data_IF_070363169428
#
_entry.id   IF_070363169428
#
_cell.length_a   1.000
_cell.length_b   1.000
_cell.length_c   1.000
_cell.angle_alpha   90.00
_cell.angle_beta   90.00
_cell.angle_gamma   90.00
#
_symmetry.space_group_name_H-M   'P 1'
#
loop_
_entity.id
_entity.type
_entity.pdbx_description
1 polymer ?
#
# COMPACT_ATOMS: atom_id res chain seq x y z
N UNK A 1 -13.02 -8.40 -5.08
CA UNK A 1 -13.17 -7.01 -5.95
C UNK A 1 -13.96 -7.02 -7.31
N UNK A 2 -15.73 -6.40 -6.90
CA UNK A 2 -15.87 -6.27 -8.36
C UNK A 2 -15.52 -4.69 -9.00
N UNK A 3 -14.98 -5.08 -10.40
CA UNK A 3 -15.04 -3.61 -11.09
C UNK A 3 -15.88 -3.66 -11.98
N UNK A 4 -16.81 -2.35 -11.86
CA UNK A 4 -17.71 -2.00 -12.83
C UNK A 4 -17.29 -1.32 -14.26
N UNK A 5 -17.55 -1.54 -15.28
CA UNK A 5 -17.24 -0.87 -16.06
C UNK A 5 -15.69 -0.82 -16.80
N UNK A 6 -15.11 -2.41 -17.05
CA UNK A 6 -14.18 -2.64 -17.60
C UNK A 6 -12.44 -2.31 -16.44
N UNK A 7 -12.79 -1.95 -15.61
CA UNK A 7 -11.36 -2.03 -14.87
C UNK A 7 -10.72 -3.27 -14.78
N UNK A 8 -9.58 -3.29 -13.87
CA UNK A 8 -8.41 -4.28 -14.71
C UNK A 8 -7.74 -4.41 -13.53
N UNK A 9 -7.82 -5.80 -12.96
CA UNK A 9 -7.01 -6.39 -11.67
C UNK A 9 -5.38 -6.68 -11.89
N UNK A 10 -4.48 -6.60 -11.49
CA UNK A 10 -3.34 -6.89 -11.64
C UNK A 10 -2.36 -7.34 -10.41
N UNK A 11 -1.98 -8.45 -9.98
CA UNK A 11 -1.42 -9.06 -8.42
C UNK A 11 0.16 -9.96 -8.66
N UNK A 12 0.24 -10.06 -7.97
CA UNK A 12 1.83 -11.24 -8.00
C UNK A 12 0.88 -13.02 -8.48
N UNK A 13 -0.15 -13.06 -8.16
CA UNK A 13 -0.88 -14.75 -8.13
C UNK A 13 -0.64 -15.53 -7.16
N UNK A 14 -0.09 -16.27 -7.04
CA UNK A 14 0.70 -17.35 -5.98
C UNK A 14 1.61 -16.70 -5.22
N UNK A 15 2.97 -16.02 -5.74
CA UNK A 15 3.63 -15.86 -5.04
C UNK A 15 3.60 -14.88 -4.20
N UNK A 16 3.00 -14.14 -4.04
CA UNK A 16 2.63 -12.83 -3.24
C UNK A 16 3.76 -12.30 -3.35
N UNK A 17 4.57 -11.47 -3.72
CA UNK A 17 5.99 -11.15 -3.69
C UNK A 17 5.71 -10.06 -3.11
N UNK A 18 6.32 -9.50 -2.03
CA UNK A 18 6.33 -8.06 -1.56
C UNK A 18 6.88 -7.02 -2.44
N UNK A 19 7.15 -5.58 -2.44
CA UNK A 19 7.90 -4.83 -3.34
C UNK A 19 6.80 -4.86 -4.30
N UNK A 20 6.30 -5.78 -4.94
CA UNK A 20 5.80 -5.89 -6.37
C UNK A 20 4.77 -4.49 -6.74
N UNK A 21 3.69 -3.92 -6.43
CA UNK A 21 2.92 -3.20 -6.50
C UNK A 21 3.13 -1.80 -6.75
N UNK A 22 4.69 -1.37 -6.75
CA UNK A 22 4.66 -0.29 -7.61
C UNK A 22 4.84 -0.43 -8.57
N UNK A 23 6.41 -1.44 -8.96
CA UNK A 23 6.78 -2.01 -10.58
C UNK A 23 5.25 -1.94 -10.98
N UNK A 24 4.50 -3.12 -10.79
CA UNK A 24 3.30 -3.21 -11.76
C UNK A 24 2.40 -1.94 -11.69
N UNK A 25 2.16 -1.22 -10.79
CA UNK A 25 1.23 0.11 -11.20
C UNK A 25 2.08 0.85 -12.07
N UNK A 26 3.33 0.86 -12.26
CA UNK A 26 4.42 1.55 -13.31
C UNK A 26 3.99 1.19 -14.87
N UNK A 27 3.78 -0.05 -14.63
CA UNK A 27 3.80 -0.78 -15.90
C UNK A 27 2.63 -0.54 -16.29
N UNK A 28 1.30 -0.50 -15.47
CA UNK A 28 0.08 -0.35 -15.99
C UNK A 28 0.08 1.16 -16.34
N UNK A 29 0.43 1.93 -15.34
CA UNK A 29 0.43 2.99 -16.19
C UNK A 29 1.36 3.35 -17.55
N UNK A 30 2.31 2.56 -17.82
CA UNK A 30 3.15 3.02 -18.69
C UNK A 30 1.99 2.28 -20.24
N UNK A 31 1.44 1.33 -19.79
CA UNK A 31 0.58 0.40 -20.67
C UNK A 31 -0.62 1.02 -21.57
N UNK A 32 -1.15 1.94 -20.34
CA UNK A 32 -2.71 2.50 -20.23
C UNK A 32 -2.60 3.76 -19.63
N UNK A 33 -1.93 4.62 -20.63
CA UNK A 33 -1.44 6.12 -20.56
C UNK A 33 -2.72 7.07 -19.98
N UNK A 34 -3.58 6.91 -20.78
CA UNK A 34 -4.91 7.72 -20.00
C UNK A 34 -6.05 7.11 -18.87
N UNK A 35 -5.33 5.94 -18.54
CA UNK A 35 -6.04 5.55 -16.93
C UNK A 35 -5.42 5.87 -15.49
N UNK A 36 -6.12 5.71 -14.68
CA UNK A 36 -5.54 5.94 -13.69
C UNK A 36 -5.54 4.57 -12.87
N UNK A 37 -4.47 4.91 -12.21
CA UNK A 37 -3.95 3.87 -11.55
C UNK A 37 -3.99 3.46 -10.30
N UNK A 38 -4.35 2.42 -10.04
CA UNK A 38 -4.60 2.54 -8.00
C UNK A 38 -3.96 1.05 -7.87
N UNK A 39 -2.71 1.45 -7.19
CA UNK A 39 -1.80 0.48 -6.54
C UNK A 39 -2.23 0.31 -5.03
N UNK A 40 -2.01 -0.52 -4.22
CA UNK A 40 -2.73 -0.84 -3.07
C UNK A 40 -0.96 -1.72 -2.38
N UNK A 41 -0.86 -1.59 -1.38
CA UNK A 41 0.09 -2.22 -0.46
C UNK A 41 0.75 -2.16 0.84
N UNK A 42 1.26 -2.72 1.37
CA UNK A 42 1.43 -2.62 3.09
C UNK A 42 2.41 -1.80 3.55
N UNK A 43 2.44 -1.12 4.57
CA UNK A 43 3.60 -1.05 5.05
C UNK A 43 5.17 -1.02 4.88
N UNK A 44 5.00 -2.15 5.18
CA UNK A 44 6.21 -3.27 5.17
C UNK A 44 6.78 -3.52 3.88
N UNK A 45 5.91 -3.84 2.87
CA UNK A 45 5.53 -4.07 1.45
C UNK A 45 6.32 -3.21 0.86
N UNK A 46 5.64 -1.92 0.64
CA UNK A 46 5.87 -0.63 -0.18
C UNK A 46 7.71 -0.86 0.06
N UNK A 47 8.40 -0.93 1.17
CA UNK A 47 9.52 -0.69 1.64
C UNK A 47 10.95 -1.17 0.55
N UNK A 48 10.43 -2.34 0.17
CA UNK A 48 11.51 -3.49 -0.83
C UNK A 48 11.36 -2.96 -2.13
N UNK A 49 10.40 -2.02 -2.83
CA UNK A 49 10.77 -0.96 -4.04
C UNK A 49 10.29 0.91 -3.98
N UNK A 50 10.93 0.74 -2.88
CA UNK A 50 10.51 2.21 -2.36
C UNK A 50 11.37 3.48 -3.45
N UNK A 51 12.29 3.02 -4.31
CA UNK A 51 12.77 3.84 -5.08
C UNK A 51 11.94 4.06 -6.21
N UNK A 52 10.99 3.04 -5.83
CA UNK A 52 9.93 3.32 -7.77
C UNK A 52 8.71 4.37 -7.29
N UNK A 53 9.06 5.10 -6.39
CA UNK A 53 8.37 6.46 -5.72
C UNK A 53 8.58 7.24 -7.10
N UNK A 54 10.21 7.53 -6.73
CA UNK A 54 11.11 8.41 -8.00
C UNK A 54 10.48 8.47 -9.12
N UNK A 55 10.17 6.98 -9.92
CA UNK A 55 9.84 6.83 -11.30
C UNK A 55 8.58 7.23 -11.35
N UNK A 56 7.33 7.20 -10.78
CA UNK A 56 6.28 7.63 -10.81
C UNK A 56 6.21 9.13 -10.51
N UNK A 57 6.70 9.66 -9.87
CA UNK A 57 7.18 11.23 -9.42
C UNK A 57 7.85 11.69 -11.17
N UNK A 58 8.83 11.10 -11.23
CA UNK A 58 9.85 12.02 -12.32
C UNK A 58 8.71 11.64 -13.58
N UNK A 59 8.20 10.72 -14.32
CA UNK A 59 6.92 10.80 -15.20
C UNK A 59 5.84 11.13 -14.82
N UNK A 60 5.41 11.62 -14.01
CA UNK A 60 4.50 12.35 -13.37
C UNK A 60 3.07 11.19 -14.02
N UNK A 61 3.54 9.65 -13.44
CA UNK A 61 2.26 8.90 -13.79
C UNK A 61 1.11 9.43 -12.89
N UNK A 62 0.09 9.26 -13.39
CA UNK A 62 -1.57 8.93 -12.63
C UNK A 62 -1.68 7.65 -11.67
N UNK A 63 -0.86 7.61 -10.73
CA UNK A 63 -1.27 6.84 -10.00
C UNK A 63 -1.14 7.15 -8.70
N UNK A 64 -2.09 6.06 -7.65
CA UNK A 64 -2.54 6.79 -6.31
C UNK A 64 -2.08 5.49 -5.24
N UNK A 65 -0.96 5.27 -5.29
CA UNK A 65 -0.40 4.72 -4.31
C UNK A 65 -0.93 4.54 -3.03
N UNK A 66 -1.65 3.57 -2.19
CA UNK A 66 -2.38 3.52 -1.04
C UNK A 66 -1.61 2.42 -0.01
N UNK A 67 -1.34 3.29 0.96
CA UNK A 67 -0.30 2.33 1.62
C UNK A 67 -1.34 1.71 3.01
N UNK A 68 -1.29 0.43 3.00
CA UNK A 68 -2.06 0.02 4.10
C UNK A 68 -1.24 -0.18 5.34
N UNK A 69 -1.49 0.82 6.53
CA UNK A 69 -0.39 1.07 7.25
C UNK A 69 -0.93 0.10 8.88
N UNK A 70 -0.27 -0.86 9.26
CA UNK A 70 -1.06 -1.80 10.26
C UNK A 70 0.09 -2.01 10.78
N UNK A 71 1.39 -1.30 11.38
CA UNK A 71 2.35 -1.33 11.82
C UNK A 71 3.00 -2.59 11.83
N UNK A 72 3.45 -2.86 10.45
CA UNK A 72 4.30 -3.95 10.33
C UNK A 72 3.91 -5.20 9.25
N UNK A 73 4.44 -6.45 9.47
CA UNK A 73 3.87 -7.41 8.56
C UNK A 73 3.17 -8.39 10.04
N UNK A 74 2.25 -7.83 9.45
CA UNK A 74 0.12 -8.59 10.32
C UNK A 74 0.42 -10.03 10.13
N UNK A 75 0.45 -10.50 8.63
CA UNK A 75 0.27 -12.06 8.61
C UNK A 75 1.83 -12.92 9.43
N UNK A 76 2.79 -12.27 9.09
CA UNK A 76 3.78 -12.80 9.78
C UNK A 76 3.76 -13.10 11.57
N UNK A 77 3.01 -11.65 12.36
CA UNK A 77 2.98 -11.53 13.21
C UNK A 77 2.14 -12.66 13.92
N UNK A 78 0.85 -13.32 12.90
CA UNK A 78 -0.04 -14.04 13.33
C UNK A 78 0.69 -15.33 13.18
N UNK A 79 1.48 -15.63 12.09
CA UNK A 79 2.46 -16.89 11.94
C UNK A 79 3.30 -17.21 13.21
N UNK A 80 4.00 -16.01 13.94
CA UNK A 80 4.81 -16.55 15.06
C UNK A 80 3.91 -16.56 16.43
N UNK A 81 2.40 -15.69 16.79
CA UNK A 81 1.70 -15.66 17.49
C UNK A 81 1.24 -17.58 17.69
N UNK A 82 0.83 -18.27 16.49
CA UNK A 82 0.32 -19.84 16.45
C UNK A 82 1.12 -20.81 16.48
N UNK A 83 2.29 -20.57 15.91
CA UNK A 83 3.15 -21.52 15.79
C UNK A 83 4.54 -21.64 16.83
N UNK A 84 4.75 -20.05 17.21
CA UNK A 84 5.84 -19.74 17.73
C UNK A 84 5.75 -19.33 19.25
N UNK A 85 4.41 -19.87 20.08
CA UNK A 85 3.53 -19.45 21.11
C UNK A 85 4.52 -17.44 21.52
N UNK A 86 3.77 -16.92 20.14
CA UNK A 86 4.19 -15.52 20.67
C UNK A 86 5.25 -14.93 20.44
N UNK A 87 6.34 -15.73 19.86
CA UNK A 87 7.66 -15.69 20.19
C UNK A 87 7.66 -14.64 19.00
N UNK A 88 7.84 -13.47 18.85
CA UNK A 88 7.77 -12.35 17.66
C UNK A 88 9.42 -11.64 17.59
N UNK A 89 9.97 -11.97 16.36
CA UNK A 89 10.96 -11.38 15.86
C UNK A 89 10.78 -10.56 14.43
N UNK A 90 11.17 -9.57 14.35
CA UNK A 90 11.48 -8.64 13.37
C UNK A 90 10.31 -8.90 12.52
N UNK A 91 8.73 -8.33 13.41
CA UNK A 91 7.42 -8.43 12.37
C UNK A 91 6.69 -6.98 12.81
N UNK A 92 7.09 -6.18 13.89
CA UNK A 92 6.77 -5.15 14.28
C UNK A 92 7.76 -4.17 14.90
N UNK A 93 6.91 -3.23 15.32
CA UNK A 93 8.53 -1.75 15.44
C UNK A 93 9.11 -2.60 17.11
N UNK A 94 8.16 -3.10 17.98
CA UNK A 94 9.19 -3.69 19.41
C UNK A 94 9.97 -4.52 19.17
N UNK A 95 9.96 -5.42 17.82
CA UNK A 95 10.99 -6.52 17.35
C UNK A 95 11.43 -6.39 16.32
N UNK A 96 11.80 -5.27 16.15
CA UNK A 96 13.25 -4.42 14.75
C UNK A 96 12.66 -4.27 13.97
N UNK A 97 11.45 -4.32 13.22
CA UNK A 97 10.86 -3.24 12.17
C UNK A 97 10.10 -2.00 12.54
N UNK A 98 10.84 -1.21 12.22
CA UNK A 98 10.33 0.39 12.54
C UNK A 98 9.51 0.64 10.95
N UNK A 99 8.64 1.53 11.81
CA UNK A 99 7.85 1.61 10.45
C UNK A 99 8.11 3.25 9.86
N UNK A 100 8.60 3.13 8.62
CA UNK A 100 8.52 4.46 7.90
C UNK A 100 7.53 5.55 8.08
N UNK A 101 7.99 6.76 8.06
CA UNK A 101 7.41 8.08 8.16
C UNK A 101 6.87 8.50 6.52
N UNK A 102 5.43 7.99 6.35
CA UNK A 102 4.94 8.45 4.50
C UNK A 102 4.83 9.60 4.02
N UNK A 103 4.59 10.79 5.32
CA UNK A 103 4.54 11.71 5.11
C UNK A 103 6.07 12.83 4.50
N UNK A 104 6.76 12.05 5.03
CA UNK A 104 8.52 12.69 4.92
C UNK A 104 8.87 11.94 3.52
N UNK A 105 8.14 10.33 3.51
CA UNK A 105 8.71 9.99 2.20
C UNK A 105 7.75 10.42 0.68
N UNK A 106 6.48 10.95 0.82
CA UNK A 106 6.38 11.80 -0.05
C UNK A 106 6.98 12.43 -0.38
N UNK A 107 7.03 13.44 0.80
CA UNK A 107 7.67 14.81 0.07
C UNK A 107 9.21 14.56 -0.20
N UNK A 108 9.98 13.43 0.30
CA UNK A 108 11.29 13.42 -1.00
C UNK A 108 11.12 13.32 -1.86
N UNK A 109 10.54 12.06 -2.45
CA UNK A 109 9.47 11.99 -3.46
C UNK A 109 9.37 13.01 -4.63
N UNK A 110 8.57 14.04 -3.94
CA UNK A 110 7.92 15.14 -4.55
C UNK A 110 6.10 14.56 -4.94
N UNK A 111 5.91 13.76 -4.08
CA UNK A 111 4.13 13.77 -4.12
C UNK A 111 3.18 13.98 -3.58
N UNK A 112 2.22 13.92 -3.93
CA UNK A 112 1.09 14.08 -2.94
C UNK A 112 1.17 13.26 -2.00
N UNK A 113 0.62 14.56 -0.73
CA UNK A 113 0.13 13.18 0.54
C UNK A 113 -1.20 13.41 1.12
N UNK A 114 -1.53 12.33 1.48
CA UNK A 114 -2.96 12.09 2.30
C UNK A 114 -3.26 11.47 2.92
N UNK A 115 -3.38 11.22 3.99
CA UNK A 115 -3.35 10.78 5.37
C UNK A 115 -5.30 10.22 5.65
N UNK A 116 -5.14 8.87 5.75
CA UNK A 116 -6.74 8.63 6.40
C UNK A 116 -6.47 7.78 7.24
N UNK A 117 -7.22 8.05 8.31
CA UNK A 117 -7.87 6.87 9.86
C UNK A 117 -8.59 6.82 10.68
N UNK A 118 -9.59 7.43 10.04
CA UNK A 118 -10.95 7.55 10.09
C UNK A 118 -11.72 6.79 9.09
N UNK A 119 -12.99 5.97 9.42
CA UNK A 119 -13.89 5.62 8.18
C UNK A 119 -14.46 7.01 7.43
N UNK A 120 -15.17 7.59 8.25
CA UNK A 120 -15.59 9.01 8.27
C UNK A 120 -15.10 9.82 7.27
N UNK A 121 -13.53 9.51 6.81
CA UNK A 121 -12.73 10.44 5.89
C UNK A 121 -13.19 10.01 4.62
N UNK A 122 -12.83 8.89 4.62
CA UNK A 122 -13.03 8.02 3.07
C UNK A 122 -13.55 8.65 1.93
N UNK A 123 -14.88 9.06 1.88
CA UNK A 123 -15.34 9.16 0.78
C UNK A 123 -14.85 10.56 0.86
N UNK A 124 -14.89 11.65 1.39
CA UNK A 124 -14.37 13.43 1.31
C UNK A 124 -12.57 13.07 0.61
N UNK A 125 -12.12 12.06 1.10
CA UNK A 125 -10.30 12.00 0.88
C UNK A 125 -10.38 11.12 -0.38
N UNK A 126 -10.96 10.59 -0.86
CA UNK A 126 -10.69 9.80 -1.94
C UNK A 126 -11.62 10.38 -3.15
N UNK A 127 -12.76 11.48 -3.12
CA UNK A 127 -13.17 12.30 -4.27
C UNK A 127 -11.94 13.00 -4.49
N UNK A 128 -11.84 14.24 -3.26
CA UNK A 128 -10.30 14.39 -3.69
C UNK A 128 -9.20 13.96 -4.33
N UNK A 129 -8.77 12.68 -4.28
CA UNK A 129 -7.81 12.02 -4.43
C UNK A 129 -7.99 11.55 -6.09
N UNK A 130 -8.92 10.96 -6.48
CA UNK A 130 -9.38 10.45 -7.43
C UNK A 130 -10.25 11.66 -8.57
N UNK A 131 -10.20 12.78 -8.01
CA UNK A 131 -10.17 14.12 -8.90
C UNK A 131 -8.61 14.42 -9.74
N UNK A 132 -8.62 14.35 -8.96
CA UNK A 132 -6.63 15.00 -8.83
C UNK A 132 -5.59 13.90 -10.25
N UNK A 133 -5.51 13.89 -11.16
CA UNK A 133 -4.37 13.76 -12.21
C UNK A 133 -2.83 13.56 -11.63
N UNK A 134 -2.81 13.83 -10.39
CA UNK A 134 -1.25 13.93 -9.78
C UNK A 134 -1.03 12.53 -9.27
N UNK A 135 0.44 11.91 -9.08
CA UNK A 135 0.65 11.02 -8.14
C UNK A 135 0.48 11.37 -7.00
N UNK A 136 -0.15 10.60 -6.17
CA UNK A 136 -0.69 10.59 -4.63
C UNK A 136 0.35 9.13 -4.23
N UNK A 137 0.90 9.58 -2.93
CA UNK A 137 1.13 8.66 -1.51
C UNK A 137 -0.63 8.86 -0.89
N UNK A 138 -0.99 7.73 -0.53
CA UNK A 138 -2.36 7.43 0.87
C UNK A 138 -1.68 6.72 1.53
N UNK A 139 -1.48 7.36 2.77
CA UNK A 139 -1.29 6.27 3.87
C UNK A 139 -2.91 6.14 4.42
N UNK A 140 -2.91 4.70 4.58
CA UNK A 140 -4.61 4.43 5.48
C UNK A 140 -3.93 3.69 6.40
N UNK A 141 -4.60 4.63 7.87
CA UNK A 141 -3.74 3.58 8.98
C UNK A 141 -4.68 2.86 9.27
N UNK A 142 -4.51 1.73 9.90
CA UNK A 142 -5.39 0.56 10.24
C UNK A 142 -5.38 -0.17 11.40
N UNK A 143 -5.93 -1.29 11.97
CA UNK A 143 -5.62 -1.59 13.07
C UNK A 143 -4.87 -3.01 12.98
N UNK A 144 -3.73 -2.90 13.77
CA UNK A 144 -2.94 -3.91 13.76
C UNK A 144 -3.32 -5.55 14.20
N UNK A 145 -4.31 -5.38 14.73
CA UNK A 145 -4.87 -6.60 15.57
C UNK A 145 -6.44 -7.13 14.38
N UNK A 146 -6.80 -6.57 13.28
CA UNK A 146 -7.80 -7.01 12.97
C UNK A 146 -7.96 -8.25 12.29
N UNK A 147 -8.69 -8.43 12.55
CA UNK A 147 -8.90 -10.19 11.75
C UNK A 147 -9.06 -10.39 10.63
N UNK A 148 -8.82 -11.10 9.86
CA UNK A 148 -8.46 -11.68 8.38
C UNK A 148 -9.49 -12.59 8.33
N UNK A 149 -11.08 -11.84 7.99
CA UNK A 149 -11.90 -12.92 7.07
C UNK A 149 -12.20 -13.40 6.45
N UNK A 150 -11.94 -14.77 6.68
CA UNK A 150 -11.70 -15.97 6.07
C UNK A 150 -11.78 -17.52 6.23
N UNK A 151 -11.50 -18.60 5.70
CA UNK A 151 -11.14 -19.78 6.29
C UNK A 151 -9.95 -19.60 7.15
N UNK A 152 -10.11 -19.90 8.53
CA UNK A 152 -8.81 -20.10 9.73
C UNK A 152 -8.33 -21.16 8.45
N UNK A 153 -7.00 -21.14 8.49
CA UNK A 153 -5.77 -22.43 7.85
C UNK A 153 -5.36 -22.50 9.37
#
# INVERSE_FOLDING_TARGET
WHFNNGGKEISSGANAAMGLSLPLSIGAAVAEKKNQVLSVTGDGSIELNIQELKTISHYKLNIKTFVINNGGYVSMKKWQDNFFAGNRLDTEDLTGVGTLNFKKIAKAFDLKYELIKRESEINSKLSKIMSNESPYLVEVITDPNQKIYGKEF
#
